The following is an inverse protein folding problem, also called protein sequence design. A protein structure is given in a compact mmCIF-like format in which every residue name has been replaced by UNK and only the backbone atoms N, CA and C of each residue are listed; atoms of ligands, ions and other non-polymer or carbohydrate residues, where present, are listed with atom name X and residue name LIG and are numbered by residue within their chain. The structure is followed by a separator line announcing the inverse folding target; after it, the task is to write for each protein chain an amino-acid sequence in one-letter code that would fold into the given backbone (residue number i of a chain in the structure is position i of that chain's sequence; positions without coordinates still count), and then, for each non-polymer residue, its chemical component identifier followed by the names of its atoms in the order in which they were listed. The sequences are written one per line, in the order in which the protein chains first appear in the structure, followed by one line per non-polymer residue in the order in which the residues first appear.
data_IF_144696583933
#
_entry.id   IF_144696583933
#
_cell.length_a   1.000
_cell.length_b   1.000
_cell.length_c   1.000
_cell.angle_alpha   90.00
_cell.angle_beta   90.00
_cell.angle_gamma   90.00
#
_symmetry.space_group_name_H-M   'P 1'
#
loop_
_entity.id
_entity.type
_entity.pdbx_description
1 polymer ?
#
# COMPACT_ATOMS: atom_id res chain seq x y z
N UNK A 1 -2.98 -21.43 -51.18
CA UNK A 1 -4.17 -21.31 -50.43
C UNK A 1 -3.82 -20.92 -48.77
N UNK A 2 -4.07 -19.85 -48.14
CA UNK A 2 -4.40 -19.63 -47.01
C UNK A 2 -3.13 -19.68 -45.77
N UNK A 3 -2.38 -19.09 -45.52
CA UNK A 3 -1.89 -18.20 -44.52
C UNK A 3 -2.70 -17.96 -43.83
N UNK A 4 -2.56 -19.06 -42.77
CA UNK A 4 -3.29 -18.40 -41.31
C UNK A 4 -2.01 -18.12 -40.08
N UNK A 5 -1.48 -16.76 -40.30
CA UNK A 5 -1.51 -16.47 -39.72
C UNK A 5 -1.90 -16.41 -37.92
N UNK A 6 -1.74 -16.33 -36.83
CA UNK A 6 -2.42 -16.20 -35.68
C UNK A 6 -1.36 -17.11 -34.44
N UNK A 7 -0.43 -16.96 -34.55
CA UNK A 7 0.41 -17.49 -33.10
C UNK A 7 0.67 -15.70 -32.49
N UNK A 8 -0.24 -15.18 -32.16
CA UNK A 8 0.14 -14.21 -31.44
C UNK A 8 -0.89 -13.35 -30.39
N UNK A 9 -1.60 -15.07 -30.00
CA UNK A 9 -2.44 -14.60 -28.65
C UNK A 9 -1.87 -14.35 -27.59
N UNK A 10 -0.90 -13.20 -27.84
CA UNK A 10 -0.20 -12.84 -26.48
C UNK A 10 -1.25 -12.46 -25.24
N UNK A 11 -0.63 -13.75 -24.11
CA UNK A 11 -1.75 -13.07 -22.99
C UNK A 11 -1.17 -12.13 -22.82
N UNK A 12 -1.99 -10.99 -22.51
CA UNK A 12 -1.73 -9.65 -22.02
C UNK A 12 -2.26 -10.07 -20.80
N UNK A 13 -1.51 -11.02 -20.03
CA UNK A 13 -1.76 -10.99 -18.98
C UNK A 13 -1.12 -9.46 -18.42
N UNK A 14 -2.19 -8.54 -18.36
CA UNK A 14 -1.90 -7.14 -17.96
C UNK A 14 -1.21 -7.27 -16.98
N UNK A 15 0.08 -7.49 -15.99
CA UNK A 15 1.13 -7.34 -15.10
C UNK A 15 0.28 -6.15 -14.84
N UNK A 16 -0.46 -5.71 -14.01
CA UNK A 16 -1.24 -5.16 -13.25
C UNK A 16 0.17 -4.99 -11.86
N UNK A 17 1.14 -3.10 -12.60
CA UNK A 17 1.80 -3.19 -11.73
C UNK A 17 1.24 -2.51 -10.84
N UNK A 18 1.41 -3.04 -9.18
CA UNK A 18 0.76 -2.87 -8.32
C UNK A 18 2.04 -1.70 -7.94
N UNK A 19 1.15 -0.99 -8.30
CA UNK A 19 2.13 0.91 -7.78
C UNK A 19 2.23 0.97 -6.11
N UNK A 20 3.04 0.97 -5.78
CA UNK A 20 3.33 1.16 -4.25
C UNK A 20 3.59 2.38 -3.78
N UNK A 21 2.81 2.90 -2.92
CA UNK A 21 2.61 4.15 -2.00
C UNK A 21 3.63 4.00 -0.78
N UNK A 22 4.31 5.38 -0.85
CA UNK A 22 5.31 5.14 0.06
C UNK A 22 4.16 6.49 1.11
N UNK A 23 4.18 6.15 2.52
CA UNK A 23 3.83 6.90 3.64
C UNK A 23 4.61 7.59 4.45
N UNK A 24 4.26 8.81 4.86
CA UNK A 24 4.98 8.82 5.84
C UNK A 24 4.44 9.33 7.37
N UNK A 25 4.44 8.05 8.31
CA UNK A 25 3.34 8.22 9.40
C UNK A 25 4.72 8.94 10.66
N UNK A 26 3.86 9.66 11.24
CA UNK A 26 4.25 10.13 12.49
C UNK A 26 3.38 10.06 13.90
N UNK A 27 4.07 9.11 14.99
CA UNK A 27 3.92 8.79 15.94
C UNK A 27 3.46 9.91 17.38
N UNK A 28 2.34 9.06 18.24
CA UNK A 28 2.15 9.95 19.16
C UNK A 28 3.34 10.38 20.03
N UNK A 29 4.33 9.32 20.03
CA UNK A 29 5.51 9.88 20.67
C UNK A 29 6.71 10.69 19.99
N UNK A 30 6.09 11.12 18.76
CA UNK A 30 6.86 12.28 17.98
C UNK A 30 8.21 11.37 17.23
N UNK A 31 7.81 9.97 17.03
CA UNK A 31 9.31 9.23 15.88
C UNK A 31 8.42 9.21 14.43
N UNK A 32 8.92 8.94 14.03
CA UNK A 32 8.68 9.08 12.28
C UNK A 32 9.12 7.73 11.50
N UNK A 33 8.17 7.18 11.31
CA UNK A 33 8.11 5.96 10.50
C UNK A 33 7.73 6.03 8.69
N UNK A 34 8.43 5.24 7.82
CA UNK A 34 7.92 4.97 6.47
C UNK A 34 6.91 3.98 5.97
N UNK A 35 6.11 3.76 6.01
CA UNK A 35 5.50 2.83 5.48
C UNK A 35 5.19 3.04 4.33
N UNK A 36 5.06 1.38 3.43
CA UNK A 36 5.11 1.01 2.04
C UNK A 36 3.97 0.19 1.73
N UNK A 37 3.27 0.49 0.96
CA UNK A 37 1.41 -0.33 0.54
C UNK A 37 1.07 -0.04 -0.64
N UNK A 38 0.76 -0.93 -1.08
CA UNK A 38 -0.28 -0.73 -2.26
C UNK A 38 -1.05 0.37 -2.20
N UNK A 39 -1.56 0.59 -4.14
CA UNK A 39 -2.30 1.84 -4.30
C UNK A 39 -3.52 2.10 -3.61
N UNK A 40 -4.13 0.57 -3.80
CA UNK A 40 -5.57 0.15 -3.17
C UNK A 40 -5.85 0.02 -1.89
N UNK A 41 -4.94 0.07 -0.82
CA UNK A 41 -4.94 -0.09 0.72
C UNK A 41 -6.09 1.05 0.83
N UNK A 42 -7.58 0.61 1.70
CA UNK A 42 -8.42 1.38 2.10
C UNK A 42 -7.57 1.65 3.16
N UNK A 43 -8.21 3.27 4.05
CA UNK A 43 -8.21 4.07 4.74
C UNK A 43 -8.01 3.18 6.56
N UNK A 44 -9.25 2.06 6.35
CA UNK A 44 -9.27 1.08 7.56
C UNK A 44 -8.31 0.57 7.44
N UNK A 45 -7.28 0.15 6.47
CA UNK A 45 -6.40 -1.05 7.00
C UNK A 45 -4.90 0.22 6.93
N UNK A 46 -5.30 1.36 6.19
CA UNK A 46 -3.60 2.29 6.40
C UNK A 46 -3.86 2.73 8.00
N UNK A 47 -5.43 2.77 8.61
CA UNK A 47 -5.50 3.07 10.13
C UNK A 47 -4.47 2.01 10.54
N UNK A 48 -5.07 0.77 10.23
CA UNK A 48 -4.43 -0.59 11.10
C UNK A 48 -3.13 -0.41 11.09
N UNK A 49 -2.23 -0.49 10.22
CA UNK A 49 -0.47 0.01 9.86
C UNK A 49 -0.07 0.85 11.22
N UNK A 50 -0.72 2.28 10.60
CA UNK A 50 -0.58 3.25 11.22
C UNK A 50 -0.54 2.95 13.04
N UNK A 51 -1.64 1.98 13.82
CA UNK A 51 -1.97 1.79 15.01
C UNK A 51 -0.83 0.74 15.33
N UNK A 52 -0.20 -0.13 14.08
CA UNK A 52 0.71 -0.99 14.73
C UNK A 52 2.06 -0.28 15.21
N UNK A 53 2.53 0.18 14.12
CA UNK A 53 3.48 1.61 14.25
C UNK A 53 3.58 2.00 15.43
N UNK A 54 2.49 2.99 15.54
CA UNK A 54 2.14 3.64 17.05
C UNK A 54 2.88 2.54 18.41
N UNK A 55 1.70 1.38 18.41
CA UNK A 55 2.56 0.84 19.26
C UNK A 55 3.84 0.01 19.53
N UNK A 56 4.44 -0.20 17.95
CA UNK A 56 6.05 -1.25 18.12
C UNK A 56 6.38 0.31 18.62
N UNK A 57 6.24 1.33 18.10
CA UNK A 57 7.62 3.00 18.87
C UNK A 57 7.10 3.26 19.99
N UNK A 58 6.06 3.39 20.62
CA UNK A 58 5.65 4.07 21.31
C UNK A 58 4.58 3.05 22.57
N UNK A 59 4.64 2.46 22.18
CA UNK A 59 3.62 0.87 23.38
C UNK A 59 2.52 1.56 23.59
N UNK A 60 1.51 2.17 22.78
CA UNK A 60 0.47 2.73 22.99
C UNK A 60 -0.24 2.40 21.86
N UNK A 61 -1.87 2.06 21.81
CA UNK A 61 -2.64 2.27 20.69
C UNK A 61 -3.41 3.58 20.96
N UNK A 62 -3.14 4.30 19.22
CA UNK A 62 -3.44 5.41 19.29
C UNK A 62 -5.25 5.29 18.67
N UNK A 63 -5.98 6.51 20.17
CA UNK A 63 -7.55 6.34 19.69
C UNK A 63 -8.02 6.72 18.39
N UNK A 64 -7.38 7.79 18.17
CA UNK A 64 -7.42 8.21 16.77
C UNK A 64 -6.35 8.80 15.80
N UNK A 65 -6.25 8.40 14.46
CA UNK A 65 -5.00 8.19 13.42
C UNK A 65 -5.39 9.29 12.09
N UNK A 66 -4.82 10.12 12.07
CA UNK A 66 -5.29 10.94 11.01
C UNK A 66 -4.27 10.47 10.08
N UNK A 67 -4.76 10.34 8.75
CA UNK A 67 -4.03 10.05 7.72
C UNK A 67 -3.78 11.33 7.06
N UNK A 68 -3.20 11.75 6.61
CA UNK A 68 -2.63 12.94 5.49
C UNK A 68 -2.08 12.37 4.21
N UNK A 69 -2.61 12.57 3.21
CA UNK A 69 -1.84 12.35 2.05
C UNK A 69 -1.00 13.23 1.13
#
# INVERSE_FOLDING_TARGET
MKKKLLVTGMLLCSIATFATTYWTVTTTCGKKASLQTSDNVSDAQMQQYVAAINYDLCSTIPQHITITR
#
